data_IF_239804504333
#
_entry.id   IF_239804504333
#
_cell.length_a   1.000
_cell.length_b   1.000
_cell.length_c   1.000
_cell.angle_alpha   90.00
_cell.angle_beta   90.00
_cell.angle_gamma   90.00
#
_symmetry.space_group_name_H-M   'P 1'
#
loop_
_entity.id
_entity.type
_entity.pdbx_description
1 polymer ?
#
# COMPACT_ATOMS: atom_id res chain seq x y z
N UNK A 1 -11.42 -30.58 -72.34
CA UNK A 1 -9.67 -30.04 -72.86
C UNK A 1 -10.40 -28.93 -71.49
N UNK A 2 -8.59 -28.24 -70.91
CA UNK A 2 -8.25 -27.24 -69.90
C UNK A 2 -8.42 -27.91 -68.46
N UNK A 3 -6.34 -27.75 -68.10
CA UNK A 3 -5.72 -28.51 -67.06
C UNK A 3 -6.13 -27.02 -66.11
N UNK A 4 -5.70 -28.22 -64.86
CA UNK A 4 -4.87 -26.83 -63.72
C UNK A 4 -5.71 -26.18 -62.59
N UNK A 5 -5.17 -26.65 -61.46
CA UNK A 5 -4.02 -26.70 -60.24
C UNK A 5 -4.19 -26.57 -59.25
N UNK A 6 -3.33 -27.26 -58.12
CA UNK A 6 -3.47 -26.57 -56.69
C UNK A 6 -2.75 -25.40 -56.44
N UNK A 7 -2.94 -24.60 -55.18
CA UNK A 7 -2.41 -24.22 -54.70
C UNK A 7 -2.85 -23.87 -52.88
N UNK A 8 -2.56 -25.20 -52.50
CA UNK A 8 -2.25 -24.95 -51.14
C UNK A 8 -1.74 -23.95 -50.19
N UNK A 9 -1.44 -22.69 -49.94
CA UNK A 9 -1.86 -21.96 -49.32
C UNK A 9 -1.67 -22.61 -47.49
N UNK A 10 -0.63 -22.58 -47.16
CA UNK A 10 -0.75 -23.21 -45.72
C UNK A 10 0.44 -22.06 -45.04
N UNK A 11 -0.38 -20.68 -44.14
CA UNK A 11 -0.04 -19.40 -43.58
C UNK A 11 0.51 -19.97 -42.34
N UNK A 12 1.55 -19.98 -42.27
CA UNK A 12 2.50 -20.39 -40.77
C UNK A 12 2.40 -18.84 -40.54
N UNK A 13 1.31 -19.05 -39.13
CA UNK A 13 0.68 -17.92 -37.75
C UNK A 13 2.20 -18.31 -37.35
N UNK A 14 3.37 -17.16 -37.19
CA UNK A 14 4.22 -17.41 -35.93
C UNK A 14 3.59 -16.70 -34.83
N UNK A 15 3.40 -17.77 -33.90
CA UNK A 15 3.18 -17.85 -32.94
C UNK A 15 4.40 -17.25 -31.96
N UNK A 16 4.57 -15.98 -32.29
CA UNK A 16 5.54 -14.80 -31.31
C UNK A 16 5.21 -15.07 -29.86
N UNK A 17 5.67 -15.98 -29.12
CA UNK A 17 5.28 -16.37 -27.75
C UNK A 17 6.44 -15.13 -27.00
N UNK A 18 5.73 -14.01 -27.29
CA UNK A 18 6.06 -13.25 -26.05
C UNK A 18 6.16 -13.53 -24.59
N UNK A 19 7.17 -15.18 -24.20
CA UNK A 19 7.47 -15.17 -22.59
C UNK A 19 7.95 -13.80 -22.12
N UNK A 20 6.81 -13.35 -21.10
CA UNK A 20 7.80 -12.65 -20.30
C UNK A 20 8.51 -13.58 -18.97
N UNK A 21 9.17 -13.69 -18.68
CA UNK A 21 10.10 -14.20 -17.70
C UNK A 21 9.95 -13.27 -16.33
N UNK A 22 8.27 -13.81 -16.27
CA UNK A 22 8.55 -12.97 -14.60
C UNK A 22 8.22 -13.84 -13.55
N UNK A 23 8.65 -15.24 -14.15
CA UNK A 23 8.46 -16.05 -13.01
C UNK A 23 8.98 -16.37 -12.04
N UNK A 24 10.06 -15.37 -11.92
CA UNK A 24 10.84 -14.95 -10.91
C UNK A 24 10.77 -13.83 -10.27
N UNK A 25 9.31 -12.87 -10.68
CA UNK A 25 9.09 -11.63 -9.85
C UNK A 25 8.43 -11.99 -9.06
N UNK A 26 8.51 -11.22 -7.54
CA UNK A 26 7.31 -11.64 -6.46
C UNK A 26 6.86 -9.82 -6.16
N UNK A 27 5.76 -9.15 -6.86
CA UNK A 27 5.15 -8.25 -6.40
C UNK A 27 4.38 -8.45 -5.64
N UNK A 28 4.84 -7.06 -4.44
CA UNK A 28 4.08 -6.99 -2.97
C UNK A 28 4.00 -5.59 -2.83
N UNK A 29 2.52 -5.53 -2.63
CA UNK A 29 1.86 -4.27 -2.18
C UNK A 29 1.69 -3.99 -1.00
N UNK A 30 2.70 -3.18 -0.34
CA UNK A 30 2.49 -2.91 1.35
C UNK A 30 2.15 -1.43 1.31
N UNK A 31 1.68 -1.63 2.28
CA UNK A 31 1.23 -0.03 3.53
C UNK A 31 2.46 0.76 3.29
N UNK A 32 2.95 1.92 3.24
CA UNK A 32 3.53 3.18 3.07
C UNK A 32 4.51 2.94 4.46
N UNK A 33 3.75 2.86 5.40
CA UNK A 33 4.37 2.82 7.13
C UNK A 33 5.27 1.56 7.17
N UNK A 34 5.43 0.62 6.11
CA UNK A 34 6.21 -1.19 6.23
C UNK A 34 7.23 -0.53 5.00
N UNK A 35 7.45 0.49 4.46
CA UNK A 35 8.31 0.66 3.48
C UNK A 35 9.62 0.31 4.02
N UNK A 36 10.46 0.96 5.14
CA UNK A 36 11.82 0.82 5.32
C UNK A 36 11.94 -0.79 5.96
N UNK A 37 10.82 -1.55 6.82
CA UNK A 37 11.17 -2.87 7.21
C UNK A 37 10.72 -3.75 5.92
N UNK A 38 9.85 -3.49 4.91
CA UNK A 38 9.57 -4.21 3.76
C UNK A 38 11.09 -3.96 2.65
N UNK A 39 11.22 -3.18 2.77
CA UNK A 39 12.93 -2.92 1.68
C UNK A 39 13.98 -4.22 2.55
N UNK A 40 14.27 -3.78 3.96
CA UNK A 40 15.18 -5.20 4.42
C UNK A 40 15.09 -6.24 4.37
N UNK A 41 13.69 -6.91 4.31
CA UNK A 41 13.13 -8.22 4.18
C UNK A 41 13.33 -8.46 2.85
N UNK A 42 13.05 -7.81 1.91
CA UNK A 42 13.09 -8.14 0.49
C UNK A 42 14.11 -8.37 0.09
N UNK A 43 15.44 -7.54 0.11
CA UNK A 43 17.20 -7.80 0.40
C UNK A 43 17.28 -8.79 0.66
N UNK A 44 16.41 -9.26 2.14
CA UNK A 44 16.97 -10.62 3.18
C UNK A 44 16.70 -11.99 2.16
N UNK A 45 15.49 -11.69 1.67
CA UNK A 45 14.32 -12.60 0.92
C UNK A 45 15.41 -12.88 -0.32
N UNK A 46 15.29 -12.65 -1.60
CA UNK A 46 16.17 -12.13 -2.36
C UNK A 46 17.58 -12.97 -2.25
N UNK A 47 18.53 -12.69 -1.18
CA UNK A 47 19.63 -13.21 -1.01
C UNK A 47 19.47 -14.90 -0.48
N UNK A 48 18.40 -15.16 0.25
CA UNK A 48 17.93 -16.55 0.55
C UNK A 48 17.75 -17.26 -0.50
N UNK A 49 17.30 -16.40 -1.56
CA UNK A 49 16.33 -17.21 -2.58
C UNK A 49 16.80 -17.06 -3.99
N UNK A 50 18.49 -17.03 -4.25
CA UNK A 50 18.95 -16.68 -5.75
C UNK A 50 17.75 -16.53 -7.11
N UNK A 51 18.20 -15.90 -7.88
CA UNK A 51 17.34 -15.87 -9.09
C UNK A 51 15.99 -15.03 -8.45
N UNK A 52 15.40 -15.09 -7.60
CA UNK A 52 14.14 -14.11 -7.27
C UNK A 52 14.06 -12.76 -7.40
N UNK A 53 13.24 -12.07 -8.09
CA UNK A 53 13.19 -10.53 -7.29
C UNK A 53 12.09 -10.05 -6.78
N UNK A 54 12.03 -8.87 -5.72
CA UNK A 54 10.59 -8.54 -4.81
C UNK A 54 10.61 -7.35 -5.20
N UNK A 55 9.44 -6.85 -5.84
CA UNK A 55 9.16 -5.20 -6.43
C UNK A 55 8.28 -4.92 -5.48
N UNK A 56 8.58 -3.82 -4.97
CA UNK A 56 7.79 -3.06 -3.58
C UNK A 56 6.91 -2.04 -4.56
N UNK A 57 5.36 -2.20 -4.42
CA UNK A 57 4.47 -1.06 -4.33
C UNK A 57 4.28 -0.30 -3.31
N UNK A 58 4.62 0.85 -3.04
CA UNK A 58 4.14 1.36 -0.96
C UNK A 58 3.33 2.18 -1.67
N UNK A 59 2.47 2.30 -1.00
CA UNK A 59 1.14 3.41 -0.65
C UNK A 59 0.38 3.59 0.35
N UNK A 60 -1.12 4.37 0.71
CA UNK A 60 -1.89 4.56 1.45
C UNK A 60 -2.49 3.05 1.70
N UNK A 61 -2.98 2.58 2.28
CA UNK A 61 -3.71 0.22 2.56
C UNK A 61 -4.54 0.99 1.28
N UNK A 62 -5.55 1.81 1.68
CA UNK A 62 -6.92 2.16 1.13
C UNK A 62 -6.71 2.61 -0.21
N UNK A 63 -6.00 2.92 -0.89
CA UNK A 63 -5.15 3.29 -2.52
C UNK A 63 -4.35 1.90 -3.28
N UNK A 64 -4.06 1.06 -1.98
CA UNK A 64 -3.70 -0.77 -2.31
C UNK A 64 -5.15 -1.30 -2.66
N UNK A 65 -5.57 -1.32 -1.82
CA UNK A 65 -6.81 -2.57 -1.88
C UNK A 65 -7.05 -1.84 -3.44
N UNK A 66 -8.21 -0.33 -3.73
CA UNK A 66 -8.41 -0.13 -4.90
C UNK A 66 -7.88 -0.64 -5.79
N UNK A 67 -6.54 -0.37 -5.95
CA UNK A 67 -5.60 -1.16 -7.15
C UNK A 67 -5.64 -2.46 -7.66
N UNK A 68 -5.63 -3.42 -5.77
CA UNK A 68 -6.17 -5.00 -6.21
C UNK A 68 -7.35 -5.36 -6.89
N UNK A 69 -8.19 -4.19 -6.51
CA UNK A 69 -9.40 -4.69 -6.92
C UNK A 69 -10.06 -4.15 -8.51
N UNK A 70 -9.05 -3.22 -8.85
CA UNK A 70 -9.30 -2.88 -10.18
C UNK A 70 -8.22 -3.67 -11.21
N UNK A 71 -7.48 -4.92 -10.29
CA UNK A 71 -6.56 -6.30 -11.16
C UNK A 71 -5.05 -6.08 -11.34
N UNK A 72 -4.67 -4.97 -10.10
CA UNK A 72 -3.69 -4.63 -10.34
C UNK A 72 -2.59 -6.17 -9.60
N UNK A 73 -1.50 -6.83 -10.99
CA UNK A 73 -1.07 -7.76 -10.77
C UNK A 73 -0.30 -8.21 -9.39
N UNK A 74 -0.39 -8.70 -8.34
CA UNK A 74 0.02 -8.83 -6.84
C UNK A 74 -0.14 -9.50 -6.21
N UNK A 75 1.40 -10.17 -6.04
CA UNK A 75 1.36 -11.73 -5.54
C UNK A 75 1.08 -11.96 -3.99
N UNK A 76 1.09 -10.18 -3.17
CA UNK A 76 1.24 -10.40 -1.56
C UNK A 76 0.19 -8.69 -0.94
N UNK A 77 -0.27 -9.06 -0.54
CA UNK A 77 -0.73 -7.28 0.07
C UNK A 77 -0.44 -7.80 1.26
N UNK A 78 0.28 -6.12 1.99
CA UNK A 78 0.14 -5.99 3.59
C UNK A 78 -0.42 -4.93 3.54
N UNK A 79 -1.22 -4.99 4.15
CA UNK A 79 -2.07 -4.00 4.92
C UNK A 79 -1.84 -3.77 6.24
N UNK A 80 -2.22 -1.71 6.14
CA UNK A 80 -1.81 -1.13 7.74
C UNK A 80 -3.20 -1.04 8.52
N UNK A 81 -4.70 -1.60 7.80
CA UNK A 81 -5.64 -1.74 8.87
C UNK A 81 -6.23 -2.94 8.41
N UNK A 82 -7.25 -3.33 9.41
CA UNK A 82 -7.96 -4.87 9.64
C UNK A 82 -9.33 -4.22 7.90
N UNK A 83 -9.85 -3.23 7.85
CA UNK A 83 -10.86 -2.35 6.85
C UNK A 83 -10.17 -2.29 5.60
N UNK A 84 -9.07 -2.13 5.17
CA UNK A 84 -8.55 -2.48 4.03
C UNK A 84 -7.91 -3.77 3.48
N UNK A 85 -7.78 -4.76 4.65
CA UNK A 85 -7.45 -6.15 4.25
C UNK A 85 -9.12 -6.45 4.18
N UNK A 86 -10.13 -6.73 4.81
CA UNK A 86 -11.40 -6.76 4.67
C UNK A 86 -11.98 -6.41 3.14
N UNK A 87 -12.07 -5.34 3.09
CA UNK A 87 -12.23 -4.80 1.33
C UNK A 87 -11.43 -5.96 0.25
N UNK A 88 -9.86 -6.22 0.50
CA UNK A 88 -9.68 -7.07 -0.72
C UNK A 88 -10.01 -8.46 -0.66
N UNK A 89 -11.07 -9.07 1.21
CA UNK A 89 -10.93 -10.42 1.38
C UNK A 89 -12.74 -10.30 0.11
N UNK A 90 -13.58 -8.98 0.70
CA UNK A 90 -14.44 -9.11 0.12
C UNK A 90 -14.70 -9.24 -1.75
N UNK A 91 -13.48 -8.56 -1.84
CA UNK A 91 -13.28 -7.95 -3.39
C UNK A 91 -13.02 -9.27 -3.94
N UNK A 92 -12.28 -10.87 -3.25
CA UNK A 92 -12.11 -12.23 -3.79
C UNK A 92 -10.47 -11.79 -4.56
N UNK A 93 -9.78 -10.63 -3.97
CA UNK A 93 -8.19 -10.39 -4.02
C UNK A 93 -7.27 -10.84 -3.02
N UNK A 94 -7.81 -11.41 -1.82
CA UNK A 94 -6.64 -12.48 -1.07
C UNK A 94 -7.97 -13.06 -0.30
N UNK A 95 -7.20 -14.54 -0.37
CA UNK A 95 -8.30 -15.26 0.42
C UNK A 95 -8.04 -16.18 1.93
N UNK A 96 -6.75 -15.18 2.20
CA UNK A 96 -6.21 -15.88 3.62
C UNK A 96 -5.39 -15.00 4.70
N UNK A 97 -6.31 -13.64 5.17
CA UNK A 97 -5.52 -12.62 5.52
C UNK A 97 -4.88 -13.39 6.82
N UNK A 98 -3.69 -12.69 7.27
CA UNK A 98 -3.07 -13.05 8.63
C UNK A 98 -2.50 -11.98 9.41
N UNK A 99 -2.78 -11.68 10.50
CA UNK A 99 -2.06 -10.87 11.38
C UNK A 99 -0.96 -11.12 11.16
N UNK A 100 0.30 -9.87 11.08
CA UNK A 100 1.61 -10.26 11.09
C UNK A 100 2.34 -9.33 11.50
N UNK A 101 1.45 -7.73 12.58
CA UNK A 101 2.15 -7.00 12.50
C UNK A 101 0.90 -5.88 13.71
N UNK A 102 1.03 -5.23 15.01
CA UNK A 102 0.36 -4.45 15.12
C UNK A 102 1.44 -3.10 15.47
N UNK A 103 0.52 -1.76 15.91
CA UNK A 103 1.19 -0.42 16.25
C UNK A 103 0.30 0.53 17.26
N UNK A 104 0.78 0.99 17.54
CA UNK A 104 0.18 2.80 18.37
C UNK A 104 0.19 3.86 18.05
N UNK A 105 -0.66 4.32 17.83
CA UNK A 105 -0.59 5.91 17.63
C UNK A 105 0.39 7.21 18.18
N UNK A 106 0.86 7.52 17.92
CA UNK A 106 2.10 8.58 18.51
C UNK A 106 1.98 10.04 17.86
N UNK A 107 2.24 10.93 18.82
CA UNK A 107 2.12 12.48 18.47
C UNK A 107 3.78 12.75 18.36
N UNK A 108 4.19 12.97 17.11
CA UNK A 108 5.53 13.26 16.34
C UNK A 108 5.54 14.71 16.57
N UNK A 109 6.63 15.04 17.19
CA UNK A 109 6.48 16.75 17.20
C UNK A 109 8.10 17.01 17.08
N UNK A 110 8.64 18.28 16.62
CA UNK A 110 9.96 19.00 16.03
C UNK A 110 10.72 18.72 17.15
N UNK A 111 12.25 18.65 17.17
CA UNK A 111 12.80 18.52 18.03
C UNK A 111 13.00 19.62 19.22
N UNK A 112 13.27 19.61 20.31
CA UNK A 112 12.71 20.28 21.43
C UNK A 112 11.48 21.03 21.96
N UNK A 113 10.75 20.10 20.97
CA UNK A 113 8.84 20.34 21.44
C UNK A 113 8.63 21.87 21.66
N UNK A 114 9.04 22.47 20.61
CA UNK A 114 8.87 24.35 20.48
C UNK A 114 7.68 24.51 21.22
N UNK A 115 6.20 23.71 20.51
CA UNK A 115 4.92 24.21 21.25
C UNK A 115 4.60 23.35 22.16
N UNK A 116 5.66 22.46 23.38
CA UNK A 116 5.36 22.16 24.31
C UNK A 116 4.13 21.32 24.59
N UNK A 117 4.10 20.24 23.41
CA UNK A 117 2.77 19.39 23.04
C UNK A 117 2.86 18.43 24.33
N UNK A 118 2.23 18.04 25.63
CA UNK A 118 2.68 16.67 26.45
C UNK A 118 1.23 15.96 26.68
N UNK A 119 0.11 16.69 26.03
CA UNK A 119 -1.34 15.79 26.20
C UNK A 119 -1.95 16.03 25.24
N UNK A 120 -2.50 15.32 24.86
CA UNK A 120 -3.92 14.78 23.65
C UNK A 120 -4.52 16.33 23.50
N UNK A 121 -5.23 17.39 24.56
CA UNK A 121 -5.81 18.20 24.55
C UNK A 121 -4.93 19.48 24.26
N UNK A 122 -3.53 19.75 24.05
CA UNK A 122 -2.52 20.51 23.38
C UNK A 122 -2.74 20.29 22.03
N UNK A 123 -3.02 19.78 21.17
CA UNK A 123 -3.63 19.51 19.81
C UNK A 123 -4.25 20.42 19.09
N UNK A 124 -5.25 20.96 20.01
CA UNK A 124 -6.55 21.86 19.98
C UNK A 124 -6.15 23.32 19.94
N UNK A 125 -4.96 23.38 20.00
CA UNK A 125 -4.22 25.00 20.38
C UNK A 125 -4.57 25.25 18.52
N UNK A 126 -5.23 26.78 18.31
CA UNK A 126 -5.46 27.04 17.02
C UNK A 126 -3.65 27.70 16.48
N UNK A 127 -2.74 27.65 17.95
CA UNK A 127 -1.53 27.95 17.39
C UNK A 127 -0.65 27.07 16.89
N UNK A 128 -1.14 25.92 17.24
CA UNK A 128 0.22 25.24 16.39
C UNK A 128 0.00 24.73 14.70
N UNK A 129 0.74 24.31 14.11
CA UNK A 129 0.40 23.41 12.77
C UNK A 129 0.06 21.76 13.67
N UNK A 130 -0.92 21.28 12.88
CA UNK A 130 -1.04 19.58 13.12
C UNK A 130 -1.35 19.73 11.84
N UNK A 131 -0.76 18.41 11.67
CA UNK A 131 -0.55 17.30 10.31
C UNK A 131 -1.16 16.38 11.19
N UNK A 132 -2.09 15.64 9.63
CA UNK A 132 -2.52 13.89 10.06
C UNK A 132 -3.10 14.00 8.73
N UNK A 133 -3.06 12.69 8.57
CA UNK A 133 -3.78 11.68 7.51
C UNK A 133 -5.25 12.15 7.41
N UNK A 134 -5.75 11.86 5.74
CA UNK A 134 -6.78 12.27 5.76
C UNK A 134 -7.59 10.61 6.26
N UNK A 135 -8.57 10.81 6.34
CA UNK A 135 -9.76 9.33 6.93
C UNK A 135 -9.74 8.57 6.24
N UNK A 136 -10.10 8.76 5.30
CA UNK A 136 -9.83 6.99 4.02
C UNK A 136 -8.62 6.56 4.40
N UNK A 137 -7.17 6.88 5.08
CA UNK A 137 -6.29 6.30 5.27
C UNK A 137 -6.63 5.64 6.65
N UNK A 138 -5.41 4.48 6.86
CA UNK A 138 -5.76 4.24 8.35
C UNK A 138 -5.50 4.53 9.52
N UNK A 139 -3.59 5.77 8.60
CA UNK A 139 -3.53 6.62 10.14
C UNK A 139 -4.42 7.61 10.42
N UNK A 140 -6.00 8.10 9.29
CA UNK A 140 -6.39 9.11 9.36
C UNK A 140 -7.98 8.70 10.37
N UNK A 141 -8.54 7.13 9.89
CA UNK A 141 -9.56 6.67 10.30
C UNK A 141 -9.00 6.49 11.80
N UNK A 142 -7.97 6.01 12.35
CA UNK A 142 -7.61 5.67 13.66
C UNK A 142 -7.60 7.01 14.64
N UNK A 143 -6.83 8.12 13.86
CA UNK A 143 -6.40 9.52 14.21
C UNK A 143 -8.44 9.95 14.75
N UNK A 144 -8.60 9.87 13.84
CA UNK A 144 -10.45 10.18 14.17
C UNK A 144 -11.03 9.88 14.73
N UNK A 145 -10.87 8.36 15.10
CA UNK A 145 -11.16 7.80 16.04
C UNK A 145 -10.87 8.11 17.85
N UNK A 146 -9.58 8.78 17.90
CA UNK A 146 -8.80 9.10 18.82
C UNK A 146 -9.80 10.43 19.19
N UNK A 147 -10.01 10.92 18.53
CA UNK A 147 -10.36 12.18 19.23
C UNK A 147 -12.09 12.36 19.36
N UNK A 148 -12.65 11.24 18.42
CA UNK A 148 -13.95 11.38 18.61
C UNK A 148 -14.14 10.92 20.26
N UNK A 149 -12.94 9.77 20.45
CA UNK A 149 -12.66 9.29 21.81
C UNK A 149 -13.07 10.18 23.09
N UNK A 150 -12.46 11.49 22.72
CA UNK A 150 -11.64 11.90 23.55
C UNK A 150 -12.21 13.54 23.63
N UNK A 151 -13.58 13.53 23.00
CA UNK A 151 -14.52 15.01 21.92
C UNK A 151 -13.50 15.70 22.12
N UNK A 152 -12.80 15.71 20.92
CA UNK A 152 -11.21 16.66 21.05
C UNK A 152 -11.79 17.25 19.33
N UNK A 153 -12.05 18.90 19.48
CA UNK A 153 -11.67 19.36 18.10
C UNK A 153 -10.76 19.26 17.88
N UNK A 154 -9.99 19.28 16.58
CA UNK A 154 -8.82 19.94 16.13
C UNK A 154 -9.33 20.06 14.68
N UNK A 155 -8.95 21.41 14.14
CA UNK A 155 -8.57 21.70 12.44
C UNK A 155 -7.19 21.49 12.25
N UNK A 156 -6.78 20.57 11.40
CA UNK A 156 -5.68 19.70 10.97
C UNK A 156 -5.28 21.73 9.73
N UNK A 157 -3.72 21.94 9.61
CA UNK A 157 -3.50 22.50 8.77
C UNK A 157 -3.08 21.35 7.55
N UNK A 158 -3.36 20.18 7.43
CA UNK A 158 -3.35 19.63 6.01
C UNK A 158 -3.86 17.59 6.32
N UNK A 159 -3.89 17.57 5.58
CA UNK A 159 -4.78 16.22 5.66
C UNK A 159 -4.20 15.13 4.37
N UNK A 160 -2.71 14.12 4.97
CA UNK A 160 -2.37 13.40 4.04
C UNK A 160 -2.94 12.23 3.44
N UNK A 161 -2.31 12.11 2.13
CA UNK A 161 -2.70 10.90 1.94
C UNK A 161 -2.07 9.49 1.89
N UNK A 162 -0.86 9.50 2.61
CA UNK A 162 0.29 8.44 2.85
C UNK A 162 1.12 9.21 4.72
N UNK A 163 1.11 8.22 5.38
CA UNK A 163 1.73 8.26 6.48
C UNK A 163 2.58 8.62 6.97
N UNK A 164 3.68 8.90 6.06
CA UNK A 164 5.24 9.09 5.47
C UNK A 164 5.08 10.64 5.46
N UNK A 165 3.91 11.23 4.67
CA UNK A 165 4.04 12.89 4.16
C UNK A 165 3.59 13.60 5.51
N UNK A 166 2.89 12.48 6.64
CA UNK A 166 2.57 13.35 7.83
C UNK A 166 4.16 14.11 8.55
N UNK A 167 5.37 13.44 7.98
CA UNK A 167 6.43 13.88 8.76
C UNK A 167 7.13 14.96 8.06
N UNK A 168 7.18 15.28 6.78
CA UNK A 168 7.64 16.04 5.94
C UNK A 168 7.00 17.68 5.59
#
# INVERSE_FOLDING_TARGET
MKRAACVLVAALFGLTACSSDNTNTITVSAAASLTDSFTALGAAFEQDNPGIVVRFNFAGSSTLAEQLTAGAPVDAFAAASSEAMDRAVQAGTVEQPALFATNTLAIAVPPNNPAQISRLDDLADPDITLIVCDVPVPCGAATQRLFDANALSVVPASLERDVRAVLT
#
